data_IF_957377885908
#
_entry.id   IF_957377885908
#
_cell.length_a   1.000
_cell.length_b   1.000
_cell.length_c   1.000
_cell.angle_alpha   90.00
_cell.angle_beta   90.00
_cell.angle_gamma   90.00
#
_symmetry.space_group_name_H-M   'P 1'
#
loop_
_entity.id
_entity.type
_entity.pdbx_description
1 polymer ?
#
# COMPACT_ATOMS: atom_id res chain seq x y z
N UNK A 1 11.73 -18.68 -40.73
CA UNK A 1 12.55 -19.80 -41.44
C UNK A 1 13.48 -19.74 -39.72
N UNK A 2 13.42 -21.28 -39.33
CA UNK A 2 14.42 -21.45 -38.00
C UNK A 2 14.28 -20.63 -37.18
N UNK A 3 13.80 -21.40 -35.97
CA UNK A 3 13.97 -21.48 -34.52
C UNK A 3 14.71 -22.73 -34.38
N UNK A 4 15.66 -22.90 -34.24
CA UNK A 4 15.62 -23.33 -32.54
C UNK A 4 17.50 -22.87 -32.32
N UNK A 5 17.50 -23.52 -30.34
CA UNK A 5 17.37 -23.66 -29.86
C UNK A 5 18.04 -23.50 -28.13
N UNK A 6 17.72 -23.73 -26.62
CA UNK A 6 17.32 -24.81 -25.74
C UNK A 6 16.82 -23.97 -24.86
N UNK A 7 15.11 -24.68 -24.42
CA UNK A 7 15.27 -24.67 -22.79
C UNK A 7 13.90 -25.81 -23.10
N UNK A 8 14.83 -27.01 -21.79
CA UNK A 8 13.91 -28.13 -21.49
C UNK A 8 13.01 -28.20 -20.61
N UNK A 9 11.78 -28.04 -20.71
CA UNK A 9 10.64 -28.45 -19.84
C UNK A 9 10.43 -30.26 -20.24
N UNK A 10 10.62 -31.22 -19.02
CA UNK A 10 10.31 -32.90 -19.48
C UNK A 10 8.65 -33.15 -19.98
N UNK A 11 8.97 -33.92 -21.14
CA UNK A 11 7.40 -34.07 -21.49
C UNK A 11 6.15 -34.76 -21.07
N UNK A 12 5.34 -33.98 -20.66
CA UNK A 12 4.17 -34.23 -20.26
C UNK A 12 2.61 -33.68 -21.54
N UNK A 13 2.11 -34.51 -21.75
CA UNK A 13 1.02 -34.33 -22.86
C UNK A 13 0.05 -33.65 -22.58
N UNK A 14 0.16 -32.19 -21.87
CA UNK A 14 -1.17 -31.13 -21.54
C UNK A 14 -1.14 -30.48 -22.70
N UNK A 15 -2.54 -30.24 -23.45
CA UNK A 15 -2.80 -29.43 -23.85
C UNK A 15 -2.00 -27.36 -24.32
N UNK A 16 -1.90 -27.08 -25.26
CA UNK A 16 -0.93 -25.79 -25.47
C UNK A 16 -1.64 -24.35 -24.51
N UNK A 17 -2.91 -24.23 -24.44
CA UNK A 17 -3.53 -23.10 -23.08
C UNK A 17 -2.95 -23.67 -21.76
N UNK A 18 -2.66 -25.25 -21.67
CA UNK A 18 -2.96 -25.67 -20.09
C UNK A 18 -1.38 -25.15 -19.87
N UNK A 19 -0.69 -25.59 -20.19
CA UNK A 19 0.90 -25.45 -20.05
C UNK A 19 1.66 -23.83 -20.22
N UNK A 20 0.80 -22.93 -20.63
CA UNK A 20 0.93 -21.72 -20.77
C UNK A 20 0.90 -21.00 -19.09
N UNK A 21 -0.28 -21.52 -19.25
CA UNK A 21 -1.03 -20.75 -17.19
C UNK A 21 -0.63 -21.50 -15.97
N UNK A 22 0.06 -22.83 -16.44
CA UNK A 22 0.99 -23.35 -15.58
C UNK A 22 2.50 -22.65 -15.39
N UNK A 23 3.09 -22.29 -17.10
CA UNK A 23 4.04 -21.55 -16.20
C UNK A 23 3.83 -19.95 -15.96
N UNK A 24 3.11 -19.11 -16.47
CA UNK A 24 2.69 -18.20 -15.67
C UNK A 24 2.45 -18.07 -14.08
N UNK A 25 1.36 -19.06 -14.12
CA UNK A 25 1.59 -19.61 -12.29
C UNK A 25 2.70 -19.54 -11.76
N UNK A 26 3.34 -20.31 -12.31
CA UNK A 26 5.31 -20.36 -11.46
C UNK A 26 6.06 -19.53 -11.72
N UNK A 27 6.22 -18.82 -12.53
CA UNK A 27 6.79 -17.10 -12.22
C UNK A 27 5.99 -16.11 -11.59
N UNK A 28 4.71 -16.00 -11.93
CA UNK A 28 4.03 -15.47 -10.85
C UNK A 28 4.31 -16.16 -9.11
N UNK A 29 4.36 -17.20 -9.04
CA UNK A 29 4.75 -17.60 -7.64
C UNK A 29 5.64 -17.06 -7.18
N UNK A 30 7.06 -16.98 -8.28
CA UNK A 30 8.51 -16.87 -7.63
C UNK A 30 8.25 -15.16 -7.86
N UNK A 31 7.96 -15.15 -8.22
CA UNK A 31 7.79 -12.77 -8.05
C UNK A 31 7.25 -12.56 -7.21
N UNK A 32 6.06 -13.49 -6.52
CA UNK A 32 5.61 -13.60 -5.57
C UNK A 32 5.93 -13.50 -4.30
N UNK A 33 6.79 -14.38 -4.36
CA UNK A 33 7.26 -15.12 -3.32
C UNK A 33 8.90 -13.95 -2.68
N UNK A 34 9.20 -13.59 -4.56
CA UNK A 34 10.74 -12.66 -4.26
C UNK A 34 9.96 -10.94 -3.45
N UNK A 35 9.02 -10.78 -4.19
CA UNK A 35 8.28 -9.69 -3.52
C UNK A 35 8.06 -9.36 -2.08
N UNK A 36 7.36 -10.65 -1.63
CA UNK A 36 7.09 -11.34 -0.24
C UNK A 36 8.49 -10.83 0.39
N UNK A 37 9.76 -11.61 0.49
CA UNK A 37 10.53 -11.44 1.10
C UNK A 37 11.40 -10.48 1.11
N UNK A 38 10.96 -9.63 -0.39
CA UNK A 38 11.70 -7.95 -0.06
C UNK A 38 10.95 -6.93 1.24
N UNK A 39 9.60 -7.39 0.78
CA UNK A 39 8.72 -6.91 1.50
C UNK A 39 8.64 -6.98 3.40
N UNK A 40 8.86 -8.29 3.51
CA UNK A 40 8.84 -8.50 5.30
C UNK A 40 10.30 -8.12 5.66
N UNK A 41 11.15 -7.65 4.80
CA UNK A 41 13.02 -7.76 5.45
C UNK A 41 12.44 -6.08 5.35
N UNK A 42 12.12 -5.40 4.47
CA UNK A 42 11.84 -3.82 4.09
C UNK A 42 11.13 -3.25 6.09
N UNK A 43 9.82 -3.83 5.77
CA UNK A 43 9.14 -3.81 7.03
C UNK A 43 9.41 -4.17 8.33
N UNK A 44 10.42 -5.14 8.43
CA UNK A 44 11.10 -5.40 9.73
C UNK A 44 12.08 -3.97 10.25
N UNK A 45 12.59 -3.72 8.81
CA UNK A 45 13.85 -2.63 9.37
C UNK A 45 12.65 -1.47 9.62
N UNK A 46 12.07 -1.13 9.25
CA UNK A 46 11.14 -0.01 9.81
C UNK A 46 10.47 -0.23 10.96
N UNK A 47 9.91 -1.35 11.35
CA UNK A 47 9.68 -1.67 12.99
C UNK A 47 10.53 -1.67 13.80
N UNK A 48 11.77 -2.18 13.92
CA UNK A 48 13.20 -1.61 15.14
C UNK A 48 12.51 -0.29 15.60
N UNK A 49 13.15 1.01 14.67
CA UNK A 49 13.07 2.11 15.51
C UNK A 49 11.77 2.55 15.74
N UNK A 50 10.54 1.81 15.66
CA UNK A 50 9.05 2.52 15.76
C UNK A 50 9.05 1.87 16.77
N UNK A 51 9.06 0.01 17.33
CA UNK A 51 8.85 -0.53 18.32
C UNK A 51 9.93 0.09 19.28
N UNK A 52 10.68 0.73 19.30
CA UNK A 52 11.83 1.37 20.43
C UNK A 52 11.18 2.58 21.23
N UNK A 53 10.60 3.53 19.66
CA UNK A 53 10.18 4.83 20.04
C UNK A 53 8.75 5.17 20.83
N UNK A 54 8.02 3.56 20.40
CA UNK A 54 6.64 3.40 20.79
C UNK A 54 6.14 3.07 22.36
N UNK A 55 6.72 1.94 22.65
CA UNK A 55 6.89 0.57 23.89
C UNK A 55 5.85 1.43 24.73
N UNK A 56 5.35 2.77 24.97
CA UNK A 56 4.79 2.96 25.79
C UNK A 56 3.43 3.06 25.73
N UNK A 57 2.89 2.84 24.32
CA UNK A 57 1.49 2.96 24.06
C UNK A 57 0.98 1.62 22.55
N UNK A 58 1.37 0.17 23.17
CA UNK A 58 1.22 -0.79 22.35
C UNK A 58 0.47 -0.75 21.37
N UNK A 59 -1.06 -0.54 21.46
CA UNK A 59 -2.26 -0.24 20.70
C UNK A 59 -1.91 0.78 19.51
N UNK A 60 -1.32 1.55 19.58
CA UNK A 60 -1.39 2.71 18.37
C UNK A 60 -0.12 2.09 17.81
N UNK A 61 1.01 1.42 18.45
CA UNK A 61 1.80 0.59 17.62
C UNK A 61 1.22 -0.47 16.88
N UNK A 62 0.54 -1.10 17.29
CA UNK A 62 -0.26 -2.66 16.31
C UNK A 62 -0.97 -1.69 15.32
N UNK A 63 -1.68 -0.25 15.39
CA UNK A 63 -2.54 0.67 14.15
C UNK A 63 -1.54 0.58 13.27
N UNK A 64 -0.52 1.25 13.67
CA UNK A 64 0.53 1.81 12.39
C UNK A 64 1.22 0.48 11.53
N UNK A 65 1.43 -0.54 12.34
CA UNK A 65 2.14 -2.04 12.41
C UNK A 65 1.12 -2.20 11.14
N UNK A 66 0.06 -2.68 12.00
CA UNK A 66 -1.09 -3.30 10.81
C UNK A 66 -1.26 -2.42 9.40
N UNK A 67 -1.39 -1.15 9.39
CA UNK A 67 -1.76 -0.12 8.19
C UNK A 67 -0.38 -0.09 7.18
N UNK A 68 0.99 -0.01 7.97
CA UNK A 68 2.26 -0.50 7.26
C UNK A 68 1.94 -1.79 6.15
N UNK A 69 1.83 -2.65 6.97
CA UNK A 69 1.54 -3.90 6.51
C UNK A 69 0.55 -4.18 5.06
N UNK A 70 -0.59 -3.29 5.60
CA UNK A 70 -1.35 -3.03 4.57
C UNK A 70 -0.97 -2.42 3.16
N UNK A 71 -0.70 -1.52 3.44
CA UNK A 71 -0.02 -0.31 1.91
C UNK A 71 1.32 -1.34 1.02
N UNK A 72 2.57 -1.76 1.98
CA UNK A 72 3.49 -2.56 1.23
C UNK A 72 3.26 -3.81 0.84
N UNK A 73 2.33 -4.71 1.42
CA UNK A 73 1.57 -5.69 0.57
C UNK A 73 1.41 -5.67 -0.99
N UNK A 74 1.82 -6.57 -1.60
CA UNK A 74 2.49 -6.99 -3.05
C UNK A 74 1.28 -6.41 -3.73
N UNK A 75 -0.15 -7.21 -3.29
CA UNK A 75 -1.57 -7.24 -3.78
C UNK A 75 -2.31 -6.29 -2.56
N UNK A 76 -2.39 -5.29 -2.85
CA UNK A 76 -3.50 -4.37 -1.59
C UNK A 76 -4.55 -4.48 -1.56
N UNK A 77 -5.31 -4.99 -1.18
CA UNK A 77 -6.81 -5.85 -1.50
C UNK A 77 -7.49 -4.52 -1.05
N UNK A 78 -9.06 -3.96 -1.49
CA UNK A 78 -9.75 -3.00 -0.84
C UNK A 78 -10.29 -3.09 0.61
N UNK A 79 -10.10 -5.00 1.10
CA UNK A 79 -10.29 -5.03 2.33
C UNK A 79 -9.09 -4.49 3.43
N UNK A 80 -7.64 -4.92 3.41
CA UNK A 80 -6.79 -4.28 3.91
C UNK A 80 -7.27 -3.05 4.15
N UNK A 81 -7.21 -2.18 2.74
CA UNK A 81 -7.45 -0.52 3.23
C UNK A 81 -8.81 -0.13 4.00
N UNK A 82 -9.85 -1.02 3.31
CA UNK A 82 -11.05 -0.86 4.60
C UNK A 82 -10.73 -0.86 5.92
N UNK A 83 -10.10 -2.08 6.29
CA UNK A 83 -9.63 -2.04 7.49
C UNK A 83 -8.63 -1.14 8.56
N UNK A 84 -8.08 -0.61 7.88
CA UNK A 84 -6.90 0.44 8.46
C UNK A 84 -7.98 1.41 8.38
N UNK A 85 -8.70 1.54 7.51
CA UNK A 85 -9.41 3.36 7.37
C UNK A 85 -10.55 2.82 8.63
N UNK A 86 -11.00 1.79 8.85
CA UNK A 86 -12.35 1.63 10.03
C UNK A 86 -11.85 1.95 11.28
N UNK A 87 -10.35 1.85 11.58
CA UNK A 87 -9.62 2.51 12.73
C UNK A 87 -9.27 3.72 12.68
N UNK A 88 -9.58 4.74 12.14
CA UNK A 88 -9.60 5.77 11.72
C UNK A 88 -10.32 6.96 13.06
N UNK A 89 -11.32 6.55 13.22
CA UNK A 89 -12.11 6.94 14.18
C UNK A 89 -12.00 6.81 16.00
N UNK A 90 -11.30 5.67 15.98
CA UNK A 90 -11.12 5.19 17.21
C UNK A 90 -9.90 6.54 18.32
N UNK A 91 -9.10 7.43 17.37
CA UNK A 91 -8.26 8.49 18.04
C UNK A 91 -8.75 9.72 17.32
N UNK A 92 -10.17 9.74 17.33
CA UNK A 92 -10.86 10.88 16.92
C UNK A 92 -10.18 12.29 17.59
N UNK A 93 -9.17 12.14 19.26
CA UNK A 93 -8.66 13.29 19.82
C UNK A 93 -7.42 13.86 18.59
N UNK A 94 -7.04 12.51 18.04
CA UNK A 94 -5.24 13.40 17.14
C UNK A 94 -6.27 14.47 15.99
N UNK A 95 -7.08 14.26 15.33
CA UNK A 95 -7.80 15.33 14.49
C UNK A 95 -7.04 16.84 14.78
N UNK A 96 -7.01 17.19 15.97
CA UNK A 96 -7.08 18.51 16.46
C UNK A 96 -5.18 19.05 16.10
N UNK A 97 -4.35 17.85 15.70
CA UNK A 97 -3.47 18.16 15.46
C UNK A 97 -2.65 18.07 14.13
N UNK A 98 -3.86 16.79 13.22
CA UNK A 98 -3.43 16.97 11.56
C UNK A 98 -3.31 17.98 11.41
N UNK A 99 -2.14 18.63 10.16
CA UNK A 99 -2.22 19.61 9.26
C UNK A 99 -2.54 19.59 7.85
N UNK A 100 -2.84 18.43 7.60
CA UNK A 100 -2.55 18.18 6.46
C UNK A 100 -4.14 17.37 5.79
N UNK A 101 -4.18 16.87 6.79
CA UNK A 101 -5.56 15.86 6.50
C UNK A 101 -6.10 16.21 5.42
N UNK A 102 -7.23 17.39 5.30
CA UNK A 102 -8.09 18.13 4.25
C UNK A 102 -7.55 18.03 3.09
N UNK A 103 -6.31 18.06 2.56
CA UNK A 103 -4.95 17.45 1.10
C UNK A 103 -4.99 16.31 0.91
N UNK A 104 -5.14 15.52 1.79
CA UNK A 104 -4.98 14.08 1.83
C UNK A 104 -6.11 13.28 1.29
N UNK A 105 -6.89 13.94 1.97
CA UNK A 105 -8.58 13.08 1.92
C UNK A 105 -8.94 13.23 0.59
N UNK A 106 -8.98 15.06 -0.04
CA UNK A 106 -9.44 15.59 -1.47
C UNK A 106 -8.46 14.20 -2.37
N UNK A 107 -7.29 14.24 -1.91
CA UNK A 107 -6.81 13.38 -3.23
C UNK A 107 -7.26 12.21 -3.15
N UNK A 108 -7.15 11.28 -1.74
CA UNK A 108 -7.73 10.24 -1.84
C UNK A 108 -9.27 9.86 -2.36
N UNK A 109 -10.39 10.61 -2.38
CA UNK A 109 -11.72 11.01 -3.07
C UNK A 109 -11.25 11.16 -4.30
N UNK A 110 -11.02 12.11 -4.96
CA UNK A 110 -10.26 12.12 -6.42
C UNK A 110 -9.82 11.02 -6.82
N UNK A 111 -9.07 10.66 -6.55
CA UNK A 111 -8.46 9.17 -6.77
C UNK A 111 -9.24 8.30 -7.18
N UNK A 112 -10.01 7.53 -6.02
CA UNK A 112 -11.18 6.86 -5.81
C UNK A 112 -12.59 7.38 -7.26
N UNK A 113 -12.79 8.35 -6.82
CA UNK A 113 -13.40 8.67 -8.26
C UNK A 113 -13.25 8.74 -9.95
N UNK A 114 -11.57 9.09 -9.62
CA UNK A 114 -11.12 8.84 -11.36
C UNK A 114 -10.78 7.30 -11.99
N UNK A 115 -10.60 6.49 -10.85
CA UNK A 115 -10.58 5.03 -10.96
C UNK A 115 -11.45 4.65 -12.00
N UNK A 116 -12.93 4.70 -11.57
CA UNK A 116 -13.94 4.08 -13.15
C UNK A 116 -13.99 4.93 -13.79
N UNK A 117 -13.88 6.37 -13.88
CA UNK A 117 -13.29 7.08 -15.05
C UNK A 117 -12.57 6.79 -15.94
N UNK A 118 -11.29 6.55 -15.64
CA UNK A 118 -10.44 6.42 -16.09
C UNK A 118 -10.20 4.88 -17.10
N UNK A 119 -10.79 4.13 -16.17
CA UNK A 119 -11.27 2.60 -16.81
C UNK A 119 -11.85 2.46 -18.13
N UNK A 120 -13.17 3.06 -17.82
CA UNK A 120 -14.20 3.30 -18.79
C UNK A 120 -13.56 4.05 -20.10
N UNK A 121 -12.63 4.99 -19.89
CA UNK A 121 -12.22 6.05 -21.01
C UNK A 121 -11.46 5.26 -21.50
N UNK A 122 -10.35 4.15 -21.22
CA UNK A 122 -9.08 3.29 -21.95
C UNK A 122 -9.72 1.94 -22.65
N UNK A 123 -10.83 1.95 -21.68
CA UNK A 123 -11.88 0.34 -22.40
C UNK A 123 -12.29 0.58 -23.62
N UNK A 124 -13.47 1.62 -22.75
CA UNK A 124 -14.80 1.90 -23.97
C UNK A 124 -14.41 2.93 -25.16
N UNK A 125 -13.48 4.44 -24.69
CA UNK A 125 -13.58 5.50 -24.81
C UNK A 125 -12.29 5.64 -25.99
N UNK A 126 -11.07 4.33 -26.29
CA UNK A 126 -9.65 4.68 -26.42
C UNK A 126 -8.88 5.86 -26.28
N UNK A 127 -9.06 7.02 -25.59
CA UNK A 127 -8.90 8.45 -25.35
C UNK A 127 -8.05 8.36 -24.52
N UNK A 128 -7.86 7.52 -23.32
CA UNK A 128 -6.82 7.07 -22.29
C UNK A 128 -5.96 5.86 -22.70
N UNK A 129 -4.80 5.89 -22.62
CA UNK A 129 -3.90 4.94 -22.46
C UNK A 129 -4.20 4.37 -21.01
N UNK A 130 -3.13 3.04 -20.55
CA UNK A 130 -3.32 2.33 -19.56
C UNK A 130 -1.34 3.05 -18.39
N UNK A 131 -1.20 4.00 -19.06
CA UNK A 131 0.16 4.78 -18.18
C UNK A 131 -0.79 5.84 -17.91
N UNK A 132 -1.80 6.36 -18.03
CA UNK A 132 -2.90 6.98 -17.00
C UNK A 132 -3.58 6.22 -15.93
N UNK A 133 -4.27 5.00 -15.88
CA UNK A 133 -4.34 3.94 -14.80
C UNK A 133 -3.38 3.89 -13.92
N UNK A 134 -2.08 3.88 -14.47
CA UNK A 134 -0.74 3.58 -13.67
C UNK A 134 -0.57 4.30 -12.70
N UNK A 135 -0.56 5.85 -13.15
CA UNK A 135 -0.56 7.00 -12.41
C UNK A 135 -0.96 7.49 -11.61
N UNK A 136 -2.39 7.18 -11.32
CA UNK A 136 -3.63 7.25 -10.69
C UNK A 136 -3.17 6.23 -9.57
N UNK A 137 -3.18 5.49 -9.99
CA UNK A 137 -3.33 3.79 -9.14
C UNK A 137 -2.00 4.02 -7.90
N UNK A 138 -0.75 4.65 -8.88
CA UNK A 138 0.55 5.16 -7.70
C UNK A 138 0.29 6.43 -6.75
N UNK A 139 -0.83 6.96 -7.24
CA UNK A 139 -0.74 8.51 -6.56
C UNK A 139 -1.70 8.38 -5.24
N UNK A 140 -2.47 6.82 -5.53
CA UNK A 140 -3.54 6.72 -4.50
C UNK A 140 -2.74 5.82 -3.60
N UNK A 141 -1.62 5.16 -3.61
CA UNK A 141 -0.90 4.13 -3.15
C UNK A 141 0.19 5.33 -2.37
N UNK A 142 0.77 6.50 -3.01
CA UNK A 142 1.47 7.77 -2.25
C UNK A 142 0.74 8.44 -1.37
N UNK A 143 -0.55 8.49 -1.33
CA UNK A 143 -1.51 9.22 -0.68
C UNK A 143 -1.80 8.32 0.85
N UNK A 144 -2.22 7.42 0.03
CA UNK A 144 -2.20 6.40 1.48
C UNK A 144 -1.17 6.54 2.73
N UNK A 145 0.52 6.31 2.47
CA UNK A 145 1.56 6.24 2.63
C UNK A 145 1.63 7.42 3.85
N UNK A 146 1.01 9.26 2.78
CA UNK A 146 1.51 10.16 3.44
C UNK A 146 0.51 10.26 4.57
N UNK A 147 -0.83 9.87 4.53
CA UNK A 147 -2.17 9.70 5.33
C UNK A 147 -1.10 9.28 6.66
N UNK A 148 -0.88 8.02 6.54
CA UNK A 148 -0.41 7.34 7.89
C UNK A 148 0.88 8.05 8.28
N UNK A 149 1.58 8.63 7.88
CA UNK A 149 2.87 9.53 8.15
C UNK A 149 2.38 11.04 9.04
N UNK A 150 1.40 11.99 7.98
CA UNK A 150 0.74 12.82 8.94
C UNK A 150 -0.10 12.33 10.33
N UNK A 151 -0.69 10.97 10.35
CA UNK A 151 -1.13 10.38 11.28
C UNK A 151 0.18 10.09 12.93
N UNK A 152 1.10 9.62 12.42
CA UNK A 152 1.92 9.60 13.36
C UNK A 152 3.03 10.61 13.84
N UNK A 153 3.11 11.65 13.24
CA UNK A 153 3.84 12.86 13.11
C UNK A 153 2.43 13.45 13.89
N UNK A 154 1.15 13.25 13.75
CA UNK A 154 0.47 13.84 15.13
C UNK A 154 0.88 13.35 16.23
N UNK A 155 0.86 12.17 16.10
CA UNK A 155 0.99 11.10 17.72
C UNK A 155 2.16 11.81 18.37
N UNK A 156 3.26 11.79 17.52
CA UNK A 156 4.67 12.02 18.04
C UNK A 156 4.56 13.89 18.44
N UNK A 157 3.98 14.40 18.03
CA UNK A 157 3.59 15.96 18.35
C UNK A 157 2.98 15.76 19.48
N UNK A 158 1.70 15.33 19.59
CA UNK A 158 0.97 15.05 20.88
C UNK A 158 1.79 14.68 22.55
N UNK A 159 2.23 13.94 22.30
CA UNK A 159 3.31 13.18 23.57
C UNK A 159 4.08 14.43 23.52
N UNK A 160 5.03 14.70 22.53
CA UNK A 160 5.74 16.08 22.62
C UNK A 160 5.51 17.14 23.73
N UNK A 161 4.48 17.51 22.95
CA UNK A 161 3.56 18.20 24.16
C UNK A 161 3.04 17.90 25.91
N UNK A 162 2.61 16.67 25.97
CA UNK A 162 2.25 16.36 27.46
C UNK A 162 3.62 16.03 28.20
N UNK A 163 4.86 16.14 27.40
CA UNK A 163 6.25 15.51 27.86
C UNK A 163 6.99 16.98 28.41
N UNK A 164 6.77 17.74 27.51
CA UNK A 164 7.65 19.27 27.56
C UNK A 164 6.86 20.31 28.37
N UNK A 165 5.21 20.19 28.38
CA UNK A 165 4.35 21.17 28.64
C UNK A 165 3.92 22.38 27.62
N UNK A 166 2.47 22.20 27.45
CA UNK A 166 2.38 23.70 26.66
C UNK A 166 2.96 25.43 27.02
N UNK A 167 4.19 25.22 26.90
CA UNK A 167 4.30 26.89 26.66
C UNK A 167 3.83 27.47 25.82
N UNK A 168 2.59 28.13 26.20
CA UNK A 168 1.74 28.99 25.38
C UNK A 168 1.70 30.28 26.30
N UNK A 169 2.71 30.90 25.68
CA UNK A 169 3.12 32.98 25.59
C UNK A 169 2.57 33.43 24.42
#
# INVERSE_FOLDING_TARGET
VSVPTHLVCPRTPLSPPAAVHTCENEEQSLLDLFLGVCHDINVFFYTIPLAIKLKEHPIFFMFIQIAVIAIFKSYPTVGDVALYMAFFPVWNHLYRFLRNIFVLTCIIIVCSLLFPVLWHLWIYAGSANSNFFYAITLTFNVGQILLISDYFYAFLRREYYLTHGLYLT
#
